data_IF_710228186419
#
_entry.id   IF_710228186419
#
_cell.length_a   1.000
_cell.length_b   1.000
_cell.length_c   1.000
_cell.angle_alpha   90.00
_cell.angle_beta   90.00
_cell.angle_gamma   90.00
#
_symmetry.space_group_name_H-M   'P 1'
#
loop_
_entity.id
_entity.type
_entity.pdbx_description
1 polymer ?
#
# COMPACT_ATOMS: atom_id res chain seq x y z
N UNK A 1 -13.37 6.95 9.65
CA UNK A 1 -12.50 5.50 8.18
C UNK A 1 -12.17 6.74 7.47
N UNK A 2 -10.87 6.51 6.86
CA UNK A 2 -9.88 7.32 5.91
C UNK A 2 -10.29 6.91 4.38
N UNK A 3 -10.64 7.78 3.69
CA UNK A 3 -11.32 7.47 1.99
C UNK A 3 -9.39 6.59 1.59
N UNK A 4 -10.10 4.99 0.87
CA UNK A 4 -8.81 4.76 0.27
C UNK A 4 -8.34 5.28 -0.72
N UNK A 5 -8.62 6.75 -1.96
CA UNK A 5 -8.05 7.74 -2.73
C UNK A 5 -6.65 8.19 -1.61
N UNK A 6 -7.33 8.87 -0.42
CA UNK A 6 -6.53 9.99 0.04
C UNK A 6 -5.20 8.90 0.61
N UNK A 7 -5.30 7.29 1.33
CA UNK A 7 -4.49 6.60 1.89
C UNK A 7 -3.73 6.37 0.68
N UNK A 8 -3.93 6.33 -0.62
CA UNK A 8 -3.67 5.41 -2.05
C UNK A 8 -2.57 6.88 -2.29
N UNK A 9 -3.19 7.99 -2.67
CA UNK A 9 -2.29 9.46 -2.95
C UNK A 9 -1.02 9.45 -1.35
N UNK A 10 -1.24 9.49 -0.68
CA UNK A 10 -0.47 9.50 0.78
C UNK A 10 1.09 8.34 0.94
N UNK A 11 0.53 7.55 0.78
CA UNK A 11 1.04 6.12 0.87
C UNK A 11 1.35 4.71 0.24
N UNK A 12 0.08 5.16 -0.65
CA UNK A 12 -0.44 3.77 -1.79
C UNK A 12 1.09 3.57 -2.29
N UNK A 13 2.02 3.89 -2.81
CA UNK A 13 3.31 3.88 -3.53
C UNK A 13 4.37 3.38 -2.81
N UNK A 14 4.40 3.48 -1.57
CA UNK A 14 5.00 2.76 -0.87
C UNK A 14 4.80 1.77 0.11
N UNK A 15 3.22 1.64 0.40
CA UNK A 15 2.72 0.57 0.91
C UNK A 15 3.03 -0.62 -0.27
N UNK A 16 2.52 -0.66 -1.03
CA UNK A 16 3.09 -1.61 -2.67
C UNK A 16 4.30 -1.86 -2.62
N UNK A 17 5.17 -1.12 -2.23
CA UNK A 17 6.79 -1.62 -2.48
C UNK A 17 7.16 -2.40 -1.05
N UNK A 18 6.62 -2.10 0.24
CA UNK A 18 6.78 -2.65 1.69
C UNK A 18 6.34 -4.12 1.10
N UNK A 19 4.75 -4.27 0.93
CA UNK A 19 4.30 -5.22 1.10
C UNK A 19 5.13 -6.22 0.19
N UNK A 20 5.57 -5.82 -1.00
CA UNK A 20 6.27 -6.89 -1.71
C UNK A 20 7.85 -7.51 -1.00
N UNK A 21 8.20 -6.79 -0.44
CA UNK A 21 9.33 -6.99 0.35
C UNK A 21 9.28 -7.78 1.79
N UNK A 22 8.23 -7.34 2.48
CA UNK A 22 7.92 -7.69 3.44
C UNK A 22 6.81 -9.05 3.79
N UNK A 23 6.27 -9.62 2.87
CA UNK A 23 4.94 -10.18 2.71
C UNK A 23 6.30 -12.02 2.92
N UNK A 24 7.29 -12.10 2.24
CA UNK A 24 7.19 -13.19 2.94
C UNK A 24 8.05 -13.63 4.41
N UNK A 25 8.48 -12.59 4.93
CA UNK A 25 8.64 -11.95 6.34
C UNK A 25 7.29 -12.83 7.06
N UNK A 26 6.14 -11.80 6.37
CA UNK A 26 4.42 -11.63 7.37
C UNK A 26 4.72 -13.43 6.82
N UNK A 27 4.46 -14.52 6.07
CA UNK A 27 4.19 -15.29 6.01
C UNK A 27 4.97 -16.17 6.60
N UNK A 28 6.53 -16.31 6.81
CA UNK A 28 7.14 -17.16 7.51
C UNK A 28 6.46 -17.17 9.45
N UNK A 29 6.57 -15.43 9.58
CA UNK A 29 5.92 -15.42 10.74
C UNK A 29 4.25 -15.79 11.22
N UNK A 30 3.59 -15.68 10.40
CA UNK A 30 2.03 -16.05 10.56
C UNK A 30 2.22 -18.13 10.81
N UNK A 31 3.41 -18.43 9.81
CA UNK A 31 3.57 -20.04 10.32
C UNK A 31 3.83 -20.58 11.45
N UNK A 32 5.25 -19.65 11.97
CA UNK A 32 5.87 -19.87 13.06
C UNK A 32 5.12 -19.33 13.95
N UNK A 33 4.03 -18.55 14.45
CA UNK A 33 3.19 -17.93 15.30
C UNK A 33 2.10 -18.74 15.59
N UNK A 34 1.40 -19.50 14.66
CA UNK A 34 -0.13 -20.06 13.86
C UNK A 34 -0.81 -18.90 14.21
N UNK A 35 -1.10 -17.62 14.26
CA UNK A 35 -1.96 -16.51 14.14
C UNK A 35 -2.10 -15.88 12.52
N UNK A 36 -3.02 -15.70 12.13
CA UNK A 36 -2.96 -14.93 10.64
C UNK A 36 -3.42 -13.17 11.03
N UNK A 37 -3.54 -12.87 12.32
CA UNK A 37 -3.55 -11.72 12.39
C UNK A 37 -2.11 -10.64 12.62
N UNK A 38 -0.95 -11.17 12.34
CA UNK A 38 0.06 -10.59 12.19
C UNK A 38 -0.04 -9.72 10.78
N UNK A 39 0.19 -8.40 10.90
CA UNK A 39 0.17 -7.66 9.03
C UNK A 39 -0.95 -7.75 8.62
N UNK A 40 -2.38 -7.97 9.05
CA UNK A 40 -3.44 -8.48 8.63
C UNK A 40 -4.29 -6.87 7.83
N UNK A 41 -3.64 -5.67 8.57
CA UNK A 41 -4.36 -4.48 7.91
C UNK A 41 -3.07 -4.08 6.80
N UNK A 42 -2.05 -4.50 7.15
CA UNK A 42 -1.15 -4.22 6.06
C UNK A 42 -1.39 -4.69 4.78
N UNK A 43 -1.73 -6.11 4.78
CA UNK A 43 -1.61 -7.20 3.48
C UNK A 43 -3.36 -6.92 2.80
N UNK A 44 -4.27 -6.07 3.73
CA UNK A 44 -5.77 -5.52 3.49
C UNK A 44 -5.46 -4.76 2.31
N UNK A 45 -4.78 -3.63 2.92
CA UNK A 45 -4.49 -2.23 2.67
C UNK A 45 -3.80 -2.58 1.15
N UNK A 46 -2.27 -3.45 1.14
CA UNK A 46 -1.67 -3.04 -0.17
C UNK A 46 -2.61 -4.21 -1.38
N UNK A 47 -3.60 -5.45 -1.24
CA UNK A 47 -4.20 -5.99 -2.00
C UNK A 47 -5.55 -4.79 -2.55
N UNK A 48 -6.12 -3.97 -1.14
CA UNK A 48 -7.37 -2.77 -1.95
C UNK A 48 -6.26 -1.97 -2.62
N UNK A 49 -5.32 -1.46 -2.33
CA UNK A 49 -4.83 -0.48 -3.08
C UNK A 49 -4.69 -1.43 -4.62
N UNK A 50 -3.97 -2.73 -4.76
CA UNK A 50 -3.47 -3.00 -5.93
C UNK A 50 -5.04 -3.48 -6.63
N UNK A 51 -6.09 -3.87 -6.07
CA UNK A 51 -7.45 -3.58 -6.89
C UNK A 51 -8.18 -2.62 -7.24
N UNK A 52 -7.96 -1.40 -6.34
CA UNK A 52 -8.63 -0.31 -6.35
C UNK A 52 -8.14 0.82 -6.65
N UNK A 53 -6.91 1.18 -6.73
CA UNK A 53 -6.00 2.03 -6.88
C UNK A 53 -6.64 3.14 -7.80
N UNK A 54 -6.53 4.63 -7.76
CA UNK A 54 -7.32 5.69 -8.49
C UNK A 54 -6.09 6.51 -8.35
N UNK A 55 -5.27 6.57 -7.76
CA UNK A 55 -4.09 7.34 -7.31
C UNK A 55 -3.91 7.82 -8.94
N UNK A 56 -2.82 9.02 -8.93
CA UNK A 56 -2.39 9.67 -10.07
C UNK A 56 -0.86 9.15 -10.24
N UNK A 57 -0.59 8.39 -9.00
CA UNK A 57 0.80 8.14 -8.49
C UNK A 57 0.61 6.24 -8.59
N UNK A 58 1.09 5.89 -8.85
CA UNK A 58 2.02 4.84 -9.29
C UNK A 58 3.73 4.28 -9.59
N UNK A 59 4.15 3.01 -9.25
CA UNK A 59 5.40 2.46 -9.32
C UNK A 59 6.55 2.76 -10.70
N UNK A 60 5.69 3.93 -11.91
CA UNK A 60 6.12 4.68 -13.06
C UNK A 60 6.07 6.28 -12.78
N UNK A 61 5.08 6.45 -12.25
CA UNK A 61 4.98 8.08 -12.15
C UNK A 61 4.42 8.61 -10.64
N UNK A 62 5.76 9.34 -10.31
CA UNK A 62 5.67 9.63 -8.47
C UNK A 62 4.93 10.80 -8.15
N UNK A 63 4.87 11.36 -7.18
CA UNK A 63 3.63 12.69 -7.03
C UNK A 63 4.69 13.74 -7.77
N UNK A 64 5.81 14.43 -7.70
CA UNK A 64 6.51 15.22 -8.54
C UNK A 64 5.96 15.36 -10.29
N UNK A 65 6.08 14.27 -10.63
CA UNK A 65 5.28 14.38 -12.05
C UNK A 65 3.40 14.55 -11.82
N UNK A 66 2.70 13.50 -11.19
CA UNK A 66 1.75 13.48 -11.19
C UNK A 66 0.54 14.65 -10.89
N UNK A 67 1.25 15.84 -9.70
CA UNK A 67 1.00 16.93 -8.93
C UNK A 67 1.68 18.44 -8.91
N UNK A 68 2.51 17.78 -10.78
CA UNK A 68 3.26 19.29 -10.69
C UNK A 68 2.59 20.70 -10.70
N UNK A 69 1.00 20.81 -11.24
CA UNK A 69 0.54 21.72 -11.44
C UNK A 69 -1.00 21.55 -10.22
N UNK A 70 0.07 21.32 -9.10
CA UNK A 70 -1.02 20.85 -7.87
C UNK A 70 -1.01 22.62 -6.92
N UNK A 71 -2.41 23.36 -6.71
CA UNK A 71 -2.51 23.97 -5.61
C UNK A 71 -3.15 24.13 -4.43
N UNK A 72 -2.38 24.73 -3.31
CA UNK A 72 -2.84 24.90 -1.87
C UNK A 72 -5.17 24.89 -1.83
#
# INVERSE_FOLDING_TARGET
IVPLSVADDLVGGMARVAWRKFRPFVEDERIRTGTQKSWEWFQWLAEQLDRHSQSRTNLKVGAPVAHRDWKP
#
